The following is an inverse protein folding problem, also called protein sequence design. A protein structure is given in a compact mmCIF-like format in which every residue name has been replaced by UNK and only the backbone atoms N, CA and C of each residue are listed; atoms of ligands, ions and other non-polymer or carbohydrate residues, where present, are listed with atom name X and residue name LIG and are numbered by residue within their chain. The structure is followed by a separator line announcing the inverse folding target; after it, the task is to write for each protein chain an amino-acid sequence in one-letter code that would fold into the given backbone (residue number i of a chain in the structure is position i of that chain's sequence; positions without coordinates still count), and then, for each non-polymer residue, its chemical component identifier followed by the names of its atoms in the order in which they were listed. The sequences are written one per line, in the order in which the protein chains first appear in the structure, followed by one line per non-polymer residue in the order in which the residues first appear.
data_IF_630567222950
#
_entry.id   IF_630567222950
#
_cell.length_a   1.000
_cell.length_b   1.000
_cell.length_c   1.000
_cell.angle_alpha   90.00
_cell.angle_beta   90.00
_cell.angle_gamma   90.00
#
_symmetry.space_group_name_H-M   'P 1'
#
loop_
_entity.id
_entity.type
_entity.pdbx_description
1 polymer ?
#
# COMPACT_ATOMS: atom_id res chain seq x y z
N UNK A 1 8.39 6.16 9.03
CA UNK A 1 7.32 7.43 9.45
C UNK A 1 5.23 6.99 9.39
N UNK A 2 4.92 6.87 10.36
CA UNK A 2 3.42 6.63 10.13
C UNK A 2 3.06 7.79 10.65
N UNK A 3 1.67 8.63 9.83
CA UNK A 3 1.19 10.09 9.99
C UNK A 3 -0.28 9.77 9.83
N UNK A 4 -0.74 9.96 11.10
CA UNK A 4 -2.26 9.20 11.26
C UNK A 4 -3.17 10.53 11.67
N UNK A 5 -2.74 11.35 11.54
CA UNK A 5 -3.24 12.56 11.79
C UNK A 5 -5.30 12.88 11.87
N UNK A 6 -4.90 12.33 10.53
CA UNK A 6 -6.73 12.73 9.87
C UNK A 6 -7.47 11.27 9.88
N UNK A 7 -7.00 9.95 9.42
CA UNK A 7 -7.62 8.87 9.60
C UNK A 7 -6.39 8.06 10.08
N UNK A 8 -7.13 6.62 10.57
CA UNK A 8 -6.51 5.26 10.64
C UNK A 8 -5.68 5.07 9.75
N UNK A 9 -4.18 4.24 10.75
CA UNK A 9 -3.61 3.15 10.02
C UNK A 9 -3.63 2.37 10.60
N UNK A 10 -4.10 1.05 10.64
CA UNK A 10 -3.79 -0.35 10.88
C UNK A 10 -2.92 -1.14 10.77
N UNK A 11 -2.26 -1.93 11.30
CA UNK A 11 -0.97 -2.92 10.81
C UNK A 11 -1.32 -4.01 11.29
N UNK A 12 -1.61 -5.16 11.05
CA UNK A 12 -1.79 -6.46 11.47
C UNK A 12 -0.66 -6.84 12.11
N UNK A 13 -0.72 -8.48 12.49
CA UNK A 13 0.68 -8.93 13.35
C UNK A 13 1.23 -9.73 12.35
N UNK A 14 2.50 -9.60 12.70
CA UNK A 14 4.05 -10.26 12.04
C UNK A 14 4.02 -9.59 10.35
N UNK A 15 3.79 -8.12 10.64
CA UNK A 15 4.03 -7.20 9.16
C UNK A 15 5.16 -6.31 9.33
N UNK A 16 6.09 -6.63 8.05
CA UNK A 16 7.42 -5.75 8.43
C UNK A 16 6.89 -4.60 7.79
N UNK A 17 7.29 -3.51 8.14
CA UNK A 17 7.81 -2.15 7.92
C UNK A 17 8.77 -1.71 7.68
N UNK A 18 9.81 -1.92 6.37
CA UNK A 18 11.07 -1.47 6.43
C UNK A 18 11.46 -0.47 6.57
N UNK A 19 12.87 0.32 6.86
CA UNK A 19 13.26 1.55 6.43
C UNK A 19 12.97 2.26 5.92
N UNK A 20 12.56 4.09 6.21
CA UNK A 20 12.17 4.84 5.32
C UNK A 20 11.14 4.59 4.77
N UNK A 21 10.16 3.73 5.09
CA UNK A 21 8.78 3.68 4.45
C UNK A 21 7.84 4.76 5.21
N UNK A 22 7.33 5.34 4.25
CA UNK A 22 6.04 6.18 5.21
C UNK A 22 4.69 5.49 4.81
N UNK A 23 3.89 6.13 6.00
CA UNK A 23 2.93 5.12 5.74
C UNK A 23 1.76 6.54 6.08
N UNK A 24 0.62 7.15 5.47
CA UNK A 24 0.49 8.98 5.40
C UNK A 24 -1.39 8.05 4.92
N UNK A 25 -2.20 9.20 5.70
CA UNK A 25 -3.32 9.27 4.84
C UNK A 25 -3.53 10.67 4.91
N UNK A 26 -3.99 11.23 3.58
CA UNK A 26 -4.41 12.35 2.73
C UNK A 26 -5.61 12.84 3.84
N UNK A 27 -5.56 14.18 4.20
CA UNK A 27 -6.69 15.05 4.73
C UNK A 27 -7.91 14.96 4.31
N UNK A 28 -7.66 14.62 2.73
CA UNK A 28 -9.02 14.75 2.08
C UNK A 28 -8.47 14.31 0.44
N UNK A 29 -9.18 13.62 0.16
CA UNK A 29 -8.70 13.27 -1.63
C UNK A 29 -9.66 14.24 -2.78
N UNK A 30 -9.26 14.42 -3.69
CA UNK A 30 -9.86 15.00 -4.35
C UNK A 30 -11.15 14.82 -4.79
N UNK A 31 -11.85 13.79 -4.34
CA UNK A 31 -13.43 13.55 -3.96
C UNK A 31 -14.27 14.19 -2.67
N UNK A 32 -12.96 14.43 -1.58
CA UNK A 32 -13.40 15.16 -0.29
C UNK A 32 -13.26 13.76 0.80
N UNK A 33 -13.69 12.53 0.33
CA UNK A 33 -13.65 10.98 0.90
C UNK A 33 -11.84 11.20 1.02
N UNK A 34 -11.80 10.60 3.07
CA UNK A 34 -10.52 10.54 3.59
C UNK A 34 -10.21 8.67 3.39
N UNK A 35 -9.53 7.77 3.12
CA UNK A 35 -9.44 7.06 3.15
C UNK A 35 -8.36 6.66 4.30
N UNK A 36 -8.93 5.45 5.38
CA UNK A 36 -7.67 4.82 6.43
C UNK A 36 -6.66 4.12 5.27
N UNK A 37 -5.47 4.23 5.83
CA UNK A 37 -4.57 2.86 5.39
C UNK A 37 -4.56 1.55 6.17
N UNK A 38 -4.85 0.32 5.48
CA UNK A 38 -5.11 -0.50 6.42
C UNK A 38 -4.41 -1.72 5.80
N UNK A 39 -3.19 -2.53 6.67
CA UNK A 39 -2.30 -3.12 6.23
C UNK A 39 -2.31 -4.81 6.63
N UNK A 40 -2.66 -5.70 6.24
CA UNK A 40 -3.29 -7.00 6.67
C UNK A 40 -1.47 -7.31 7.90
N UNK A 41 -2.50 -8.73 7.98
CA UNK A 41 -0.89 -9.48 8.11
C UNK A 41 -0.10 -10.33 7.87
N UNK A 42 1.56 -10.17 8.81
CA UNK A 42 2.34 -11.48 7.96
C UNK A 42 2.42 -10.07 6.49
N UNK A 43 2.45 -8.88 6.49
CA UNK A 43 2.62 -8.49 4.90
C UNK A 43 4.01 -7.87 4.99
N UNK A 44 4.73 -7.46 3.99
CA UNK A 44 6.24 -7.07 4.24
C UNK A 44 5.97 -5.98 3.10
N UNK A 45 6.87 -4.93 3.76
CA UNK A 45 6.16 -3.39 3.28
C UNK A 45 8.00 -3.23 2.96
N UNK A 46 8.62 -3.10 1.99
CA UNK A 46 10.34 -3.03 1.38
C UNK A 46 10.13 -1.23 1.63
N UNK A 47 11.89 -1.58 2.02
CA UNK A 47 12.39 0.18 1.91
C UNK A 47 12.31 1.03 1.68
N UNK A 48 11.59 2.57 2.39
CA UNK A 48 11.11 3.68 1.08
C UNK A 48 10.20 3.61 0.24
N UNK A 49 9.22 2.55 0.68
CA UNK A 49 8.12 2.79 0.11
C UNK A 49 7.06 3.23 0.79
N UNK A 50 6.29 3.97 0.14
CA UNK A 50 5.36 5.56 0.12
C UNK A 50 3.65 4.48 -0.07
N UNK A 51 3.19 4.03 1.05
CA UNK A 51 1.93 3.92 1.40
C UNK A 51 0.82 4.88 1.82
N UNK A 52 -0.29 5.53 0.86
CA UNK A 52 -1.47 6.80 0.70
C UNK A 52 -2.26 6.40 0.67
N UNK A 53 -3.67 6.10 2.00
CA UNK A 53 -4.43 5.91 1.78
C UNK A 53 -5.24 4.40 1.05
N UNK A 54 -4.52 3.73 1.49
CA UNK A 54 -4.53 2.18 0.46
C UNK A 54 -5.03 0.94 1.38
N UNK A 55 -5.53 -0.28 0.97
CA UNK A 55 -5.51 -1.90 1.75
C UNK A 55 -4.70 -2.43 1.44
N UNK A 56 -3.97 -3.23 2.07
CA UNK A 56 -3.11 -4.09 1.37
C UNK A 56 -3.44 -5.52 2.48
N UNK A 57 -4.07 -6.59 1.75
CA UNK A 57 -4.49 -7.98 2.69
C UNK A 57 -3.05 -8.67 2.80
N UNK A 58 -3.28 -9.61 3.81
CA UNK A 58 -2.83 -10.33 4.74
C UNK A 58 -1.80 -10.60 3.48
N UNK A 59 -0.52 -10.93 4.02
CA UNK A 59 0.75 -11.99 3.10
C UNK A 59 0.95 -11.52 1.99
N UNK A 60 0.79 -10.54 1.56
CA UNK A 60 0.72 -9.12 0.50
C UNK A 60 2.45 -8.70 0.81
N UNK A 61 3.10 -8.74 -1.00
CA UNK A 61 4.11 -7.59 -0.93
C UNK A 61 4.37 -6.57 -1.12
N UNK A 62 4.88 -5.56 -1.07
CA UNK A 62 5.05 -4.46 -1.44
C UNK A 62 6.39 -4.15 -1.61
N UNK A 63 6.92 -3.88 -2.75
CA UNK A 63 8.51 -4.10 -2.95
C UNK A 63 9.26 -2.95 -2.58
N UNK A 64 10.29 -2.39 -2.51
CA UNK A 64 11.34 -1.27 -2.30
C UNK A 64 10.59 -0.03 -3.24
N UNK A 65 11.00 0.71 -2.56
CA UNK A 65 10.42 2.27 -3.58
C UNK A 65 9.45 1.98 -3.96
N UNK A 66 8.36 1.51 -3.80
CA UNK A 66 6.81 1.34 -4.19
C UNK A 66 6.69 2.67 -3.61
N UNK A 67 4.99 3.29 -4.76
CA UNK A 67 4.32 4.24 -4.14
C UNK A 67 3.16 3.68 -4.13
N UNK A 68 2.16 3.29 -3.39
CA UNK A 68 0.56 3.00 -3.60
C UNK A 68 -0.25 4.28 -3.47
N UNK A 69 -0.80 4.86 -4.20
CA UNK A 69 -2.06 6.00 -4.14
C UNK A 69 -2.95 5.76 -3.14
N UNK A 70 -4.46 6.93 -3.65
CA UNK A 70 -5.51 6.36 -2.53
C UNK A 70 -6.05 5.62 -3.21
N UNK A 71 -6.94 4.62 -2.51
CA UNK A 71 -8.23 4.04 -2.47
C UNK A 71 -7.41 2.40 -3.57
N UNK A 72 -5.84 2.38 -3.95
CA UNK A 72 -5.20 0.85 -3.74
C UNK A 72 -5.62 0.01 -3.16
N UNK A 73 -6.17 -1.28 -3.62
CA UNK A 73 -6.06 -2.57 -3.11
C UNK A 73 -5.24 -3.62 -3.61
N UNK A 74 -4.44 -4.06 -2.80
CA UNK A 74 -3.62 -5.01 -2.88
C UNK A 74 -4.03 -6.79 -2.43
N UNK A 75 -4.76 -7.19 -3.02
CA UNK A 75 -5.04 -8.74 -2.64
C UNK A 75 -4.04 -9.48 -1.66
N UNK A 76 -5.00 -10.50 -0.89
CA UNK A 76 -4.06 -11.45 -0.50
C UNK A 76 -2.92 -12.41 -1.44
N UNK A 77 -1.58 -12.18 -1.29
CA UNK A 77 -0.13 -13.13 -2.06
C UNK A 77 0.03 -12.19 -2.77
N UNK A 78 -0.99 -11.12 -3.33
CA UNK A 78 -0.64 -10.19 -4.46
C UNK A 78 0.88 -9.31 -4.18
N UNK A 79 1.57 -8.98 -5.33
CA UNK A 79 2.49 -8.31 -5.45
C UNK A 79 2.96 -7.09 -6.02
N UNK A 80 3.83 -6.31 -5.19
CA UNK A 80 3.70 -4.60 -6.03
C UNK A 80 5.30 -5.04 -6.45
N UNK A 81 5.76 -4.79 -7.36
CA UNK A 81 7.24 -4.41 -7.82
C UNK A 81 7.79 -3.47 -7.40
N UNK A 82 8.81 -3.67 -7.23
CA UNK A 82 9.86 -2.29 -6.41
C UNK A 82 9.97 -1.30 -7.70
N UNK A 83 9.99 -0.16 -6.94
CA UNK A 83 9.91 1.02 -7.45
C UNK A 83 8.29 1.18 -8.46
N UNK A 84 7.57 0.27 -8.04
CA UNK A 84 5.93 0.35 -8.60
C UNK A 84 5.15 1.71 -8.49
N UNK A 85 5.06 2.96 -9.57
CA UNK A 85 4.05 3.44 -8.90
C UNK A 85 2.30 3.21 -9.00
N UNK A 86 1.89 2.74 -8.24
CA UNK A 86 0.44 1.93 -8.48
C UNK A 86 -1.05 3.12 -8.33
N UNK A 87 -1.44 3.17 -9.17
CA UNK A 87 -2.67 4.80 -9.73
C UNK A 87 -3.69 4.39 -8.42
N UNK A 88 -4.22 5.36 -8.13
CA UNK A 88 -5.63 5.38 -7.61
C UNK A 88 -6.34 4.58 -7.63
N UNK A 89 -7.20 4.10 -6.44
CA UNK A 89 -8.34 3.07 -7.36
C UNK A 89 -7.86 1.83 -7.85
N UNK A 90 -6.86 1.33 -8.12
CA UNK A 90 -6.39 0.09 -8.43
C UNK A 90 -6.46 -0.94 -7.53
N UNK A 91 -6.93 -2.24 -8.47
CA UNK A 91 -7.25 -2.95 -7.35
C UNK A 91 -6.01 -4.06 -7.99
N UNK A 92 -5.01 -5.04 -7.17
CA UNK A 92 -4.08 -6.07 -7.86
C UNK A 92 -4.75 -7.21 -7.37
N UNK A 93 -5.20 -8.12 -8.24
CA UNK A 93 -5.79 -9.07 -7.85
C UNK A 93 -4.70 -10.64 -6.92
N UNK A 94 -5.29 -11.36 -6.33
CA UNK A 94 -4.38 -12.00 -5.51
C UNK A 94 -3.78 -13.09 -6.57
N UNK A 95 -2.36 -13.15 -5.66
CA UNK A 95 -1.31 -13.73 -6.51
C UNK A 95 -0.89 -13.36 -7.55
N UNK A 96 -1.45 -12.25 -8.33
CA UNK A 96 -0.56 -11.41 -9.08
C UNK A 96 0.40 -9.95 -8.79
N UNK A 97 1.59 -9.90 -9.84
CA UNK A 97 2.45 -9.30 -9.64
C UNK A 97 2.48 -7.65 -10.69
N UNK A 98 1.72 -6.75 -9.74
CA UNK A 98 1.71 -5.43 -10.50
C UNK A 98 3.13 -4.82 -10.20
N UNK A 99 3.31 -3.63 -11.58
CA UNK A 99 4.43 -2.89 -12.19
C UNK A 99 3.73 -1.50 -12.46
N UNK A 100 5.04 -0.48 -12.68
CA UNK A 100 4.34 1.07 -12.90
C UNK A 100 3.74 0.97 -14.09
N UNK A 101 4.00 0.38 -15.36
CA UNK A 101 3.40 -0.27 -16.21
C UNK A 101 2.10 -1.01 -16.44
N UNK A 102 0.61 -0.53 -16.57
CA UNK A 102 -0.14 -1.65 -16.45
C UNK A 102 0.01 -3.11 -16.75
N UNK A 103 1.34 -3.32 -17.02
CA UNK A 103 1.38 -4.75 -17.08
C UNK A 103 1.75 -5.62 -16.52
N UNK A 104 0.45 -6.44 -15.84
CA UNK A 104 0.07 -7.03 -14.82
C UNK A 104 1.18 -8.59 -15.69
N UNK A 105 1.91 -9.21 -14.71
CA UNK A 105 3.13 -10.49 -14.91
C UNK A 105 2.46 -11.50 -14.53
#
# INVERSE_FOLDING_TARGET
MCVGDVNSISIGSGTNIQDNSLVHVAKSNLSGKVLPTIIGSNVTVGHSAVLHGCTVEDEAFVGMGATLLDGVYVEKHAMVAAGALVRQNTRIPCGEVSGTSSLTF
#
